data_IF_923015887075
#
_entry.id   IF_923015887075
#
_cell.length_a   1.000
_cell.length_b   1.000
_cell.length_c   1.000
_cell.angle_alpha   90.00
_cell.angle_beta   90.00
_cell.angle_gamma   90.00
#
_symmetry.space_group_name_H-M   'P 1'
#
loop_
_entity.id
_entity.type
_entity.pdbx_description
1 polymer ?
#
# COMPACT_ATOMS: atom_id res chain seq x y z
N UNK A 1 -19.38 28.29 43.81
CA UNK A 1 -19.45 26.98 44.24
C UNK A 1 -20.05 26.33 43.96
N UNK A 2 -19.11 25.06 43.27
CA UNK A 2 -19.90 23.94 42.99
C UNK A 2 -19.84 22.38 43.67
N UNK A 3 -20.79 22.31 43.92
CA UNK A 3 -21.00 21.13 45.07
C UNK A 3 -20.89 19.75 44.17
N UNK A 4 -19.77 18.60 44.43
CA UNK A 4 -20.27 17.82 43.62
C UNK A 4 -20.56 16.34 44.91
N UNK A 5 -21.85 15.81 44.39
CA UNK A 5 -22.07 14.54 45.48
C UNK A 5 -21.71 13.78 44.81
N UNK A 6 -21.13 12.65 45.21
CA UNK A 6 -21.29 11.01 44.55
C UNK A 6 -21.46 10.19 45.23
N UNK A 7 -22.63 9.50 44.64
CA UNK A 7 -23.25 8.72 45.83
C UNK A 7 -22.28 6.97 45.12
N UNK A 8 -21.93 6.22 46.26
CA UNK A 8 -21.45 5.20 46.60
C UNK A 8 -22.14 4.34 45.64
N UNK A 9 -22.94 4.77 45.21
CA UNK A 9 -23.51 3.60 44.29
C UNK A 9 -23.31 3.96 42.81
N UNK A 10 -23.28 5.30 42.02
CA UNK A 10 -23.50 6.19 41.00
C UNK A 10 -22.19 5.46 40.68
N UNK A 11 -21.17 5.54 41.00
CA UNK A 11 -19.63 4.97 40.06
C UNK A 11 -19.69 3.85 39.99
N UNK A 12 -20.67 2.66 39.92
CA UNK A 12 -20.49 1.68 39.63
C UNK A 12 -21.29 1.59 37.96
N UNK A 13 -22.65 2.07 38.67
CA UNK A 13 -23.73 2.40 37.42
C UNK A 13 -22.72 2.99 35.82
N UNK A 14 -21.78 4.53 36.20
CA UNK A 14 -21.24 5.02 35.51
C UNK A 14 -20.05 4.02 34.88
N UNK A 15 -19.58 3.65 35.83
CA UNK A 15 -18.26 2.56 35.17
C UNK A 15 -19.14 1.62 34.61
N UNK A 16 -19.78 0.66 34.62
CA UNK A 16 -20.35 0.01 34.00
C UNK A 16 -21.05 0.36 32.60
N UNK A 17 -21.79 1.45 32.37
CA UNK A 17 -21.91 2.59 31.47
C UNK A 17 -20.73 3.03 30.51
N UNK A 18 -19.78 3.28 31.41
CA UNK A 18 -18.44 3.77 30.54
C UNK A 18 -18.15 2.51 29.73
N UNK A 19 -18.06 1.38 30.43
CA UNK A 19 -17.68 -0.06 29.66
C UNK A 19 -18.72 -0.34 28.61
N UNK A 20 -19.79 -0.41 28.46
CA UNK A 20 -20.52 -0.48 27.68
C UNK A 20 -20.35 0.34 26.54
N UNK A 21 -20.14 1.62 26.38
CA UNK A 21 -19.79 2.68 25.81
C UNK A 21 -18.64 2.29 25.28
N UNK A 22 -17.51 2.14 25.80
CA UNK A 22 -16.60 1.51 25.40
C UNK A 22 -16.27 0.12 24.53
N UNK A 23 -16.76 -0.90 25.02
CA UNK A 23 -17.60 -2.18 24.17
C UNK A 23 -18.37 -1.78 23.04
N UNK A 24 -19.24 -0.90 22.98
CA UNK A 24 -20.06 -0.88 21.66
C UNK A 24 -18.89 0.00 20.78
N UNK A 25 -18.20 0.88 21.42
CA UNK A 25 -17.25 1.55 20.45
C UNK A 25 -16.28 0.70 19.74
N UNK A 26 -15.38 -0.05 20.60
CA UNK A 26 -14.98 -0.86 20.08
C UNK A 26 -15.39 -1.65 18.82
N UNK A 27 -16.85 -2.34 19.45
CA UNK A 27 -17.55 -3.38 17.95
C UNK A 27 -17.67 -2.64 16.45
N UNK A 28 -17.73 -1.29 16.91
CA UNK A 28 -18.47 0.19 15.71
C UNK A 28 -16.51 -0.12 15.06
N UNK A 29 -15.47 0.30 15.34
CA UNK A 29 -14.32 -0.27 14.82
C UNK A 29 -14.15 -0.89 14.35
N UNK A 30 -14.18 -2.30 14.88
CA UNK A 30 -14.10 -3.56 14.79
C UNK A 30 -15.08 -3.91 13.31
N UNK A 31 -16.12 -3.32 13.08
CA UNK A 31 -16.83 -3.59 12.39
C UNK A 31 -16.34 -2.55 11.02
N UNK A 32 -16.17 -0.98 11.01
CA UNK A 32 -15.66 -0.57 10.09
C UNK A 32 -14.31 -0.91 9.54
N UNK A 33 -13.40 -1.49 10.47
CA UNK A 33 -12.28 -1.98 10.14
C UNK A 33 -12.35 -3.47 8.82
N UNK A 34 -13.56 -4.02 9.60
CA UNK A 34 -13.96 -4.99 8.55
C UNK A 34 -14.31 -5.36 7.32
N UNK A 35 -15.31 -3.99 7.34
CA UNK A 35 -15.83 -3.45 6.06
C UNK A 35 -14.98 -2.83 5.03
N UNK A 36 -14.00 -2.10 5.93
CA UNK A 36 -13.28 -1.63 4.89
C UNK A 36 -11.81 -2.95 4.19
N UNK A 37 -11.82 -3.65 5.02
CA UNK A 37 -10.88 -4.46 4.52
C UNK A 37 -11.17 -5.44 3.67
N UNK A 38 -12.62 -5.77 3.36
CA UNK A 38 -13.58 -6.15 2.70
C UNK A 38 -13.76 -5.39 1.14
N UNK A 39 -13.93 -4.20 1.11
CA UNK A 39 -13.27 -3.50 0.00
C UNK A 39 -12.41 -3.37 -0.95
N UNK A 40 -11.17 -3.51 0.49
CA UNK A 40 -10.14 -3.41 -0.53
C UNK A 40 -9.32 -4.89 -0.79
N UNK A 41 -10.06 -6.29 -0.52
CA UNK A 41 -10.18 -7.57 -1.03
C UNK A 41 -10.61 -7.39 -1.96
N UNK A 42 -12.13 -6.80 -2.34
CA UNK A 42 -12.87 -6.74 -3.94
C UNK A 42 -11.83 -6.00 -4.62
N UNK A 43 -11.91 -4.77 -4.53
CA UNK A 43 -10.73 -4.13 -5.14
C UNK A 43 -9.42 -4.63 -5.79
N UNK A 44 -8.61 -5.54 -4.90
CA UNK A 44 -8.00 -6.64 -5.45
C UNK A 44 -8.27 -7.62 -6.19
N UNK A 45 -9.28 -7.99 -5.74
CA UNK A 45 -9.92 -9.28 -7.01
C UNK A 45 -10.01 -8.76 -8.33
N UNK A 46 -10.87 -7.30 -8.35
CA UNK A 46 -11.11 -6.86 -9.46
C UNK A 46 -9.80 -6.45 -10.59
N UNK A 47 -8.88 -5.84 -9.91
CA UNK A 47 -7.63 -5.68 -10.22
C UNK A 47 -6.93 -7.15 -10.77
N UNK A 48 -7.18 -8.09 -10.16
CA UNK A 48 -6.52 -9.33 -10.94
C UNK A 48 -7.73 -9.92 -11.99
N UNK A 49 -9.22 -9.46 -11.80
CA UNK A 49 -9.27 -10.34 -13.17
C UNK A 49 -9.54 -9.01 -14.63
N UNK A 50 -8.96 -7.83 -13.94
CA UNK A 50 -8.62 -6.53 -15.09
C UNK A 50 -6.98 -7.33 -15.78
N UNK A 51 -6.44 -7.36 -14.94
CA UNK A 51 -5.04 -8.11 -15.62
C UNK A 51 -5.24 -9.23 -16.43
N UNK A 52 -6.02 -10.47 -15.69
CA UNK A 52 -6.56 -11.51 -16.66
C UNK A 52 -6.46 -11.72 -18.04
N UNK A 53 -8.08 -10.73 -18.18
CA UNK A 53 -7.93 -10.08 -19.05
C UNK A 53 -7.98 -9.13 -20.50
N UNK A 54 -6.84 -8.82 -19.94
CA UNK A 54 -5.95 -7.57 -20.69
C UNK A 54 -4.73 -8.12 -21.67
N UNK A 55 -4.69 -8.44 -22.25
CA UNK A 55 -3.76 -8.73 -23.19
C UNK A 55 -2.49 -7.59 -23.35
N UNK A 56 -2.58 -6.79 -23.45
CA UNK A 56 -1.50 -5.27 -23.17
C UNK A 56 -1.64 -4.63 -22.27
N UNK A 57 -1.79 -5.17 -20.83
CA UNK A 57 -1.61 -4.69 -20.10
C UNK A 57 -0.48 -3.50 -20.03
N UNK A 58 -0.98 -2.19 -19.20
CA UNK A 58 0.43 -1.00 -19.25
C UNK A 58 0.42 -0.64 -18.05
N UNK A 59 1.50 0.46 -17.52
CA UNK A 59 0.93 0.61 -16.33
C UNK A 59 -0.17 1.97 -16.48
N UNK A 60 0.05 2.55 -17.72
CA UNK A 60 -0.79 3.90 -18.01
C UNK A 60 -2.27 3.06 -18.24
N UNK A 61 -2.31 2.22 -18.43
CA UNK A 61 -4.17 1.30 -18.13
C UNK A 61 -4.49 1.11 -17.06
N UNK A 62 -3.44 0.90 -16.02
CA UNK A 62 -3.61 0.28 -14.98
C UNK A 62 -3.79 1.62 -13.81
N UNK A 63 -3.18 2.65 -14.40
CA UNK A 63 -3.63 3.51 -13.83
C UNK A 63 -4.71 4.21 -14.19
N UNK A 64 -5.42 4.16 -15.47
CA UNK A 64 -6.49 5.02 -15.99
C UNK A 64 -7.68 4.09 -15.23
N UNK A 65 -7.60 2.84 -14.99
CA UNK A 65 -8.40 1.86 -14.19
C UNK A 65 -8.75 2.09 -12.72
N UNK A 66 -8.01 1.96 -12.51
CA UNK A 66 -7.27 2.49 -10.60
C UNK A 66 -7.63 4.26 -10.35
N UNK A 67 -7.46 4.96 -10.73
CA UNK A 67 -7.64 6.70 -10.76
C UNK A 67 -8.69 6.81 -10.01
N UNK A 68 -10.00 6.15 -10.42
CA UNK A 68 -11.24 6.88 -9.71
C UNK A 68 -11.36 5.68 -8.86
N UNK A 69 -10.83 4.63 -8.65
CA UNK A 69 -11.59 3.45 -7.58
C UNK A 69 -10.32 3.69 -6.25
N UNK A 70 -9.60 4.26 -6.42
CA UNK A 70 -8.59 4.46 -5.10
C UNK A 70 -9.08 6.08 -4.41
N UNK A 71 -9.86 6.97 -4.90
CA UNK A 71 -10.33 8.09 -4.64
C UNK A 71 -11.26 7.49 -3.80
N UNK A 72 -12.53 6.26 -3.78
CA UNK A 72 -13.27 5.92 -3.05
C UNK A 72 -12.56 5.36 -1.98
N UNK A 73 -11.24 5.20 -1.70
CA UNK A 73 -10.74 4.26 -0.84
C UNK A 73 -10.16 5.04 0.09
N UNK A 74 -10.34 5.29 0.55
CA UNK A 74 -9.96 6.44 1.97
C UNK A 74 -8.81 5.90 2.86
N UNK A 75 -8.79 4.69 2.86
CA UNK A 75 -7.80 3.82 3.73
C UNK A 75 -6.51 3.52 3.17
N UNK A 76 -7.00 3.36 1.51
CA UNK A 76 -5.44 3.29 0.85
C UNK A 76 -5.16 3.97 0.39
N UNK A 77 -3.63 4.58 1.14
CA UNK A 77 -3.17 5.48 0.59
C UNK A 77 -2.42 5.68 -1.29
N UNK A 78 -1.85 3.70 -1.63
CA UNK A 78 -1.59 4.15 -2.64
C UNK A 78 -2.14 2.12 -3.67
N UNK A 79 -1.70 2.41 -4.48
CA UNK A 79 -1.86 1.17 -5.54
C UNK A 79 -0.93 0.92 -6.37
N UNK A 80 -0.41 0.07 -6.24
CA UNK A 80 1.24 -0.29 -6.97
C UNK A 80 0.72 -1.50 -7.82
N UNK A 81 1.78 -0.76 -9.12
CA UNK A 81 2.38 -2.18 -9.59
C UNK A 81 3.76 -2.60 -9.79
N UNK A 82 3.64 -3.86 -9.73
CA UNK A 82 4.87 -4.60 -8.94
C UNK A 82 5.26 -5.94 -10.29
N UNK A 83 5.75 -5.63 -11.00
CA UNK A 83 6.87 -6.74 -12.24
C UNK A 83 7.89 -6.93 -11.28
N UNK A 84 8.10 -8.49 -11.35
CA UNK A 84 9.61 -9.17 -11.47
C UNK A 84 10.05 -9.13 -12.72
N UNK A 85 11.73 -9.06 -12.04
CA UNK A 85 12.70 -8.95 -12.90
C UNK A 85 13.53 -9.48 -12.64
N UNK A 86 14.41 -10.52 -13.43
CA UNK A 86 15.50 -11.29 -13.27
C UNK A 86 17.37 -10.22 -13.29
N UNK A 87 18.31 -10.37 -12.75
CA UNK A 87 19.22 -9.38 -12.68
C UNK A 87 19.66 -9.63 -14.26
N UNK A 88 19.53 -10.74 -15.13
CA UNK A 88 19.93 -10.51 -16.51
C UNK A 88 19.15 -10.31 -17.17
N UNK A 89 17.89 -9.28 -17.20
CA UNK A 89 16.89 -8.71 -17.84
C UNK A 89 16.66 -7.42 -17.09
N UNK A 90 17.70 -6.41 -16.28
CA UNK A 90 17.63 -5.52 -15.35
C UNK A 90 17.58 -4.60 -16.77
N UNK A 91 18.73 -4.49 -17.52
CA UNK A 91 18.89 -3.95 -18.43
C UNK A 91 18.11 -3.34 -19.43
N UNK A 92 17.94 -4.41 -20.10
CA UNK A 92 16.12 -4.44 -20.71
C UNK A 92 15.31 -3.76 -20.38
N UNK A 93 15.02 -4.04 -19.03
CA UNK A 93 13.66 -3.65 -18.58
C UNK A 93 13.63 -2.04 -17.85
N UNK A 94 14.97 -1.47 -17.54
CA UNK A 94 15.27 0.19 -17.33
C UNK A 94 15.29 0.31 -18.34
N UNK A 95 15.30 0.18 -19.40
CA UNK A 95 15.84 0.47 -20.78
C UNK A 95 13.89 0.50 -21.69
N UNK A 96 13.51 -0.55 -21.57
CA UNK A 96 12.08 -0.57 -21.96
C UNK A 96 11.53 0.26 -21.14
N UNK A 97 11.09 0.44 -19.92
CA UNK A 97 10.22 1.32 -19.57
C UNK A 97 10.64 2.65 -19.07
N UNK A 98 12.11 3.14 -19.10
CA UNK A 98 12.69 4.71 -20.05
C UNK A 98 11.93 5.36 -21.07
N UNK A 99 11.57 4.28 -22.02
CA UNK A 99 11.34 4.77 -23.19
C UNK A 99 9.13 4.51 -23.12
N UNK A 100 9.07 3.50 -22.45
CA UNK A 100 7.62 4.22 -21.87
C UNK A 100 6.92 5.22 -21.10
N UNK A 101 7.93 5.70 -20.33
CA UNK A 101 7.88 6.62 -19.40
C UNK A 101 8.01 8.13 -20.18
N UNK A 102 8.61 7.96 -20.96
CA UNK A 102 9.21 9.56 -21.50
C UNK A 102 10.52 9.99 -20.70
N UNK A 103 11.37 9.42 -19.41
CA UNK A 103 11.96 9.81 -18.36
C UNK A 103 12.79 8.64 -18.16
N UNK A 104 14.26 8.93 -17.42
CA UNK A 104 15.20 7.82 -17.07
C UNK A 104 14.62 7.22 -15.87
N UNK A 105 14.50 5.87 -16.03
CA UNK A 105 14.01 4.84 -15.17
C UNK A 105 15.08 4.33 -15.01
N UNK A 106 15.49 3.87 -13.08
CA UNK A 106 16.35 2.88 -12.56
C UNK A 106 15.90 2.47 -11.51
N UNK A 107 16.25 0.53 -11.09
CA UNK A 107 15.63 -0.09 -10.07
C UNK A 107 16.94 0.64 -9.16
N UNK A 108 15.63 1.03 -8.18
CA UNK A 108 16.23 1.84 -7.22
C UNK A 108 16.31 1.30 -5.23
N UNK A 109 17.46 1.05 -4.35
CA UNK A 109 16.65 0.78 -3.29
C UNK A 109 16.61 2.11 -2.49
N UNK A 110 15.99 1.81 -1.22
CA UNK A 110 16.05 2.88 -0.28
C UNK A 110 17.67 2.91 0.38
N UNK A 111 18.03 4.28 0.85
CA UNK A 111 19.38 4.63 1.20
C UNK A 111 18.79 5.06 2.76
N UNK A 112 19.30 4.75 3.78
CA UNK A 112 18.98 5.66 4.93
C UNK A 112 19.80 7.40 5.02
N UNK A 113 18.28 7.96 4.91
CA UNK A 113 19.15 9.74 4.99
C UNK A 113 19.18 10.41 3.57
N UNK A 114 19.32 9.51 2.75
CA UNK A 114 19.48 9.87 1.19
C UNK A 114 18.19 9.54 -0.04
N UNK A 115 17.36 8.78 0.46
CA UNK A 115 16.16 8.71 -0.46
C UNK A 115 16.39 7.39 -1.01
N UNK A 116 16.42 7.52 -2.24
CA UNK A 116 16.33 6.33 -2.88
C UNK A 116 17.63 6.30 -4.36
N UNK A 117 18.61 5.61 -3.63
CA UNK A 117 20.06 5.08 -4.90
C UNK A 117 19.61 4.31 -5.66
N UNK A 118 20.29 3.23 -6.88
CA UNK A 118 20.86 2.70 -7.77
C UNK A 118 20.73 1.76 -6.97
N UNK A 119 19.96 0.15 -7.47
CA UNK A 119 19.55 -1.30 -6.68
C UNK A 119 21.16 -1.53 -6.77
N UNK A 120 21.96 -1.94 -6.09
CA UNK A 120 23.18 -3.12 -6.31
C UNK A 120 22.32 -4.40 -7.35
N UNK A 121 23.81 -5.10 -8.19
CA UNK A 121 23.19 -6.39 -8.26
C UNK A 121 22.76 -7.26 -7.70
N UNK A 122 21.36 -8.12 -7.72
CA UNK A 122 20.54 -8.69 -7.23
C UNK A 122 19.99 -10.14 -8.05
N UNK A 123 20.04 -11.28 -7.66
CA UNK A 123 19.49 -12.04 -8.47
C UNK A 123 18.20 -11.99 -8.99
N UNK A 124 17.14 -11.21 -8.45
CA UNK A 124 16.00 -10.46 -8.79
C UNK A 124 15.40 -9.47 -7.96
N UNK A 125 14.57 -9.02 -8.76
CA UNK A 125 14.34 -7.87 -8.03
C UNK A 125 12.45 -7.90 -8.51
N UNK A 126 11.83 -6.94 -7.66
CA UNK A 126 10.28 -6.53 -7.82
C UNK A 126 10.43 -5.23 -7.67
N UNK A 127 10.06 -4.65 -8.64
CA UNK A 127 10.09 -3.67 -9.08
C UNK A 127 8.33 -2.58 -9.50
N UNK A 128 8.28 -1.68 -8.44
CA UNK A 128 7.39 -0.82 -8.47
C UNK A 128 7.47 0.26 -9.87
N UNK A 129 6.80 -0.32 -10.95
CA UNK A 129 6.79 0.32 -12.48
C UNK A 129 5.69 1.47 -12.55
N UNK A 130 4.40 1.15 -12.10
CA UNK A 130 3.46 2.11 -11.75
C UNK A 130 2.20 2.07 -10.53
N UNK A 131 1.48 3.26 -11.18
CA UNK A 131 0.51 2.83 -9.56
C UNK A 131 0.07 4.42 -9.39
N UNK A 132 -1.14 4.43 -8.61
CA UNK A 132 -2.15 5.21 -8.31
C UNK A 132 -1.89 5.69 -7.18
N UNK A 133 -1.75 7.34 -6.15
CA UNK A 133 -1.47 7.35 -4.94
C UNK A 133 -2.71 8.52 -4.90
N UNK A 134 -2.93 8.62 -3.31
CA UNK A 134 -3.29 9.60 -3.04
C UNK A 134 -2.80 10.99 -3.55
N UNK A 135 -3.60 12.07 -3.37
CA UNK A 135 -3.31 13.41 -3.52
C UNK A 135 -2.41 13.76 -2.15
N UNK A 136 -1.20 14.02 -2.41
CA UNK A 136 -0.38 15.12 -1.10
C UNK A 136 0.82 13.76 -1.47
N UNK A 137 0.90 12.23 -2.22
CA UNK A 137 1.81 11.26 -2.32
C UNK A 137 2.50 11.43 -3.64
N UNK A 138 3.22 10.82 -3.45
CA UNK A 138 4.60 10.61 -4.67
C UNK A 138 4.64 8.86 -4.54
N UNK A 139 4.16 8.60 -6.32
CA UNK A 139 4.84 6.57 -6.16
C UNK A 139 6.44 6.34 -5.94
N UNK A 140 6.80 5.51 -5.58
CA UNK A 140 8.13 5.03 -5.45
C UNK A 140 8.62 4.37 -6.57
N UNK A 141 7.76 5.06 -7.88
CA UNK A 141 8.43 4.52 -9.48
C UNK A 141 9.96 4.17 -9.22
N UNK A 142 9.99 2.49 -9.70
CA UNK A 142 11.65 2.30 -9.81
C UNK A 142 12.12 1.40 -8.60
N UNK A 143 11.49 1.78 -7.44
CA UNK A 143 11.64 0.83 -5.96
C UNK A 143 11.89 -0.58 -6.01
N UNK A 144 12.57 -0.93 -5.72
CA UNK A 144 12.96 -2.68 -5.70
C UNK A 144 12.59 -3.01 -4.25
N UNK A 145 10.80 -3.47 -4.39
CA UNK A 145 9.93 -3.78 -3.47
C UNK A 145 11.38 -4.64 -2.12
N UNK A 146 11.84 -5.61 -2.92
CA UNK A 146 12.78 -6.81 -2.26
C UNK A 146 13.76 -6.32 -1.76
N UNK A 147 14.44 -5.06 -1.16
CA UNK A 147 15.47 -4.32 -0.53
C UNK A 147 15.56 -5.12 0.70
N UNK A 148 14.75 -5.70 1.38
CA UNK A 148 15.53 -6.18 2.91
C UNK A 148 14.71 -7.78 2.55
N UNK A 149 15.18 -9.11 3.33
CA UNK A 149 14.69 -10.22 2.88
C UNK A 149 13.44 -10.71 3.64
N UNK A 150 13.17 -10.39 4.42
CA UNK A 150 11.62 -10.56 5.05
C UNK A 150 10.28 -10.42 3.77
N UNK A 151 10.66 -9.30 3.00
CA UNK A 151 9.83 -8.66 2.03
C UNK A 151 9.69 -10.08 0.99
N UNK A 152 10.93 -10.52 0.12
CA UNK A 152 11.22 -11.84 -0.24
C UNK A 152 10.79 -12.87 0.06
N UNK A 153 10.25 -13.46 1.36
CA UNK A 153 9.66 -14.46 1.37
C UNK A 153 7.93 -14.15 1.60
N UNK A 154 7.82 -13.08 1.88
CA UNK A 154 6.13 -12.16 1.64
C UNK A 154 6.10 -12.49 0.66
N UNK A 155 6.50 -12.01 -0.36
CA UNK A 155 5.73 -11.93 -1.63
C UNK A 155 5.84 -13.36 -2.46
N UNK A 156 6.71 -14.40 -2.25
CA UNK A 156 6.56 -15.27 -2.53
C UNK A 156 6.00 -16.18 -1.87
N UNK A 157 5.29 -16.08 -1.22
CA UNK A 157 4.31 -16.55 -0.41
C UNK A 157 2.81 -15.90 -0.98
N UNK A 158 3.05 -14.81 -1.10
CA UNK A 158 1.47 -14.35 -2.05
C UNK A 158 1.17 -14.91 -3.07
N UNK A 159 2.39 -14.97 -3.85
CA UNK A 159 2.34 -15.82 -5.15
C UNK A 159 2.66 -16.61 -5.26
N UNK A 160 2.86 -18.07 -4.07
CA UNK A 160 2.38 -19.34 -4.39
C UNK A 160 1.43 -19.67 -3.57
N UNK A 161 1.01 -18.73 -2.65
CA UNK A 161 -0.73 -19.01 -2.34
C UNK A 161 -1.98 -18.19 -3.02
N UNK A 162 -1.81 -17.85 -4.05
CA UNK A 162 -3.16 -16.91 -4.85
C UNK A 162 -3.67 -16.12 -3.83
N UNK A 163 -3.21 -15.97 -3.17
CA UNK A 163 -3.65 -15.44 -1.85
C UNK A 163 -3.56 -13.58 -1.69
N UNK A 164 -4.76 -12.84 -1.47
CA UNK A 164 -3.93 -11.41 -0.56
C UNK A 164 -3.62 -11.62 0.28
N UNK A 165 -2.04 -10.50 0.36
CA UNK A 165 -1.58 -10.72 2.11
C UNK A 165 -1.89 -9.45 2.51
N UNK A 166 -2.17 -9.36 3.97
CA UNK A 166 -1.66 -8.53 4.67
C UNK A 166 -0.41 -8.51 5.10
N UNK A 167 0.39 -7.37 5.18
CA UNK A 167 1.33 -7.25 6.16
C UNK A 167 1.80 -6.03 6.82
N UNK A 168 2.43 -6.10 7.91
CA UNK A 168 2.86 -4.80 8.59
C UNK A 168 4.32 -4.25 8.43
N UNK A 169 4.03 -4.48 6.69
CA UNK A 169 5.57 -3.76 6.53
C UNK A 169 5.56 -2.00 6.49
N UNK A 170 6.18 -1.39 7.19
CA UNK A 170 6.54 0.30 6.72
C UNK A 170 6.73 0.88 5.44
N UNK A 171 5.66 1.01 4.42
CA UNK A 171 5.42 1.80 3.38
C UNK A 171 6.74 2.97 3.01
N UNK A 172 7.26 2.93 1.94
CA UNK A 172 7.94 4.02 1.53
C UNK A 172 7.58 4.97 0.55
N UNK A 173 6.73 5.76 1.58
CA UNK A 173 6.19 6.76 0.80
C UNK A 173 6.80 8.05 0.72
N UNK A 174 6.70 8.98 -0.43
CA UNK A 174 7.95 9.54 -1.33
C UNK A 174 6.31 11.24 -0.64
N UNK A 175 6.69 11.67 -0.05
CA UNK A 175 5.32 13.40 -0.02
C UNK A 175 6.23 13.87 -0.86
N UNK A 176 5.01 15.00 -1.36
CA UNK A 176 5.61 15.75 -2.45
C UNK A 176 6.03 17.26 -1.67
N UNK A 177 7.17 17.80 -1.67
CA UNK A 177 7.57 18.62 -1.13
C UNK A 177 6.69 19.59 -1.96
N UNK A 178 6.03 20.23 -1.30
CA UNK A 178 5.66 21.57 -2.17
C UNK A 178 7.04 22.94 -2.00
N UNK A 179 7.39 22.93 -3.15
CA UNK A 179 8.10 24.19 -3.63
C UNK A 179 7.93 25.59 -2.91
N UNK A 180 8.47 26.52 -1.66
CA UNK A 180 8.22 27.29 -1.55
C UNK A 180 8.21 28.76 -2.48
#
# INVERSE_FOLDING_TARGET
MISMAVSYGGWRQDAEATRRQFEQGADSVQRQVNAELGRVKDLLAANEAFAAVTFDLSAALFVAFNQTTLQRHAALTQLQWLEWVADADRFRFEFVTTRELGRNFEIQNPVPGEGLARAASAPQYLVVKGGVVQPGYRLPEGLNVLFTPDRLALYQTATKGGHTLVSQVRPVLVRRQFGS
#
